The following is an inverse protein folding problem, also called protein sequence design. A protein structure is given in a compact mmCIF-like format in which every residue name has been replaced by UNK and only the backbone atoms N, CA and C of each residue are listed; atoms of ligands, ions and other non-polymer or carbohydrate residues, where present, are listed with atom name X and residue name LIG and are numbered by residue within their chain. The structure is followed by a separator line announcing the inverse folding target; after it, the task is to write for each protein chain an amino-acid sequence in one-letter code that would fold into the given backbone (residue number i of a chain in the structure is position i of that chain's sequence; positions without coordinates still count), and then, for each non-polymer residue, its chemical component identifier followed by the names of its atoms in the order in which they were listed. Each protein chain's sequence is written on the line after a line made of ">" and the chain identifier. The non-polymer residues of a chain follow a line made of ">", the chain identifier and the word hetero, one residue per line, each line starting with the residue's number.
data_IF_327129172315
#
_entry.id   IF_327129172315
#
_cell.length_a   1.000
_cell.length_b   1.000
_cell.length_c   1.000
_cell.angle_alpha   90.00
_cell.angle_beta   90.00
_cell.angle_gamma   90.00
#
_symmetry.space_group_name_H-M   'P 1'
#
loop_
_entity.id
_entity.type
_entity.pdbx_description
1 polymer ?
#
# COMPACT_ATOMS: atom_id res chain seq x y z
N UNK A 1 -8.61 5.88 -4.53
CA UNK A 1 -8.30 7.27 -5.19
C UNK A 1 -9.57 6.96 -6.15
N UNK A 2 -10.21 7.79 -6.81
CA UNK A 2 -11.10 7.72 -7.97
C UNK A 2 -9.87 7.56 -9.31
N UNK A 3 -9.94 7.10 -9.97
CA UNK A 3 -9.46 6.51 -11.06
C UNK A 3 -10.02 5.86 -12.47
N UNK A 4 -9.97 6.36 -13.79
CA UNK A 4 -10.51 6.38 -14.81
C UNK A 4 -9.53 6.06 -16.22
N UNK A 5 -10.06 5.05 -17.13
CA UNK A 5 -9.05 4.91 -18.12
C UNK A 5 -9.29 5.88 -19.05
N UNK A 6 -8.34 6.72 -19.92
CA UNK A 6 -8.57 7.82 -20.32
C UNK A 6 -7.50 7.59 -21.90
N UNK A 7 -8.18 8.09 -22.94
CA UNK A 7 -7.73 8.38 -24.11
C UNK A 7 -6.71 9.11 -24.65
N UNK A 8 -5.30 9.60 -24.68
CA UNK A 8 -4.96 10.57 -25.44
C UNK A 8 -4.24 10.64 -26.43
N UNK A 9 -5.11 10.89 -27.43
CA UNK A 9 -4.42 10.46 -28.98
C UNK A 9 -4.33 9.42 -29.26
N UNK A 10 -3.61 8.86 -29.39
CA UNK A 10 -3.04 7.02 -29.63
C UNK A 10 -2.62 6.08 -28.19
N UNK A 11 -2.63 7.27 -27.02
CA UNK A 11 -1.81 6.83 -25.82
C UNK A 11 -3.37 6.56 -24.97
N UNK A 12 -3.48 5.06 -24.63
CA UNK A 12 -4.26 4.66 -23.41
C UNK A 12 -3.77 4.77 -22.33
N UNK A 13 -4.19 5.83 -20.97
CA UNK A 13 -3.32 5.73 -19.89
C UNK A 13 -4.90 5.38 -18.83
N UNK A 14 -3.91 5.28 -17.70
CA UNK A 14 -5.08 5.17 -16.63
C UNK A 14 -5.07 6.67 -15.47
N UNK A 15 -5.87 7.57 -15.45
CA UNK A 15 -6.10 8.55 -15.34
C UNK A 15 -5.93 8.52 -13.49
N UNK A 16 -5.37 8.97 -12.61
CA UNK A 16 -6.04 9.24 -10.66
C UNK A 16 -5.80 10.53 -10.41
N UNK A 17 -7.29 10.39 -9.77
CA UNK A 17 -7.07 11.47 -8.71
C UNK A 17 -6.47 11.72 -8.06
N UNK A 18 -5.50 12.87 -7.54
CA UNK A 18 -4.70 12.77 -6.45
C UNK A 18 -5.28 13.24 -5.32
N UNK A 19 -5.33 12.22 -4.32
CA UNK A 19 -6.19 12.76 -3.28
C UNK A 19 -5.18 13.72 -2.05
N UNK A 20 -3.85 14.07 -2.41
CA UNK A 20 -3.20 15.36 -1.34
C UNK A 20 -3.08 16.32 -1.91
N UNK A 21 -4.12 16.83 -2.87
CA UNK A 21 -4.59 18.10 -3.55
C UNK A 21 -5.76 18.82 -3.68
N UNK A 22 -5.69 20.19 -3.06
CA UNK A 22 -7.63 20.40 -3.38
C UNK A 22 -6.93 21.82 -3.46
N UNK A 23 -8.34 22.26 -4.18
CA UNK A 23 -8.18 23.88 -4.67
C UNK A 23 -8.99 24.63 -3.39
N UNK A 24 -8.01 25.67 -3.02
CA UNK A 24 -8.39 26.63 -2.14
C UNK A 24 -9.35 27.44 -2.46
N UNK A 25 -10.04 27.98 -1.30
CA UNK A 25 -11.37 29.22 -2.11
C UNK A 25 -10.59 30.53 -2.93
N UNK A 26 -9.37 30.65 -2.45
CA UNK A 26 -8.94 31.77 -3.50
C UNK A 26 -8.29 31.16 -5.28
N UNK A 27 -8.53 29.89 -5.00
CA UNK A 27 -7.85 29.64 -6.37
C UNK A 27 -6.55 28.78 -6.72
N UNK A 28 -6.08 28.76 -5.46
CA UNK A 28 -5.19 28.07 -5.45
C UNK A 28 -4.50 26.42 -5.24
N UNK A 29 -3.72 26.54 -5.76
CA UNK A 29 -3.68 24.23 -6.03
C UNK A 29 -2.57 24.25 -4.68
N UNK A 30 -3.60 23.93 -3.69
CA UNK A 30 -3.02 22.88 -2.65
C UNK A 30 -2.23 21.81 -2.26
N UNK A 31 -1.03 21.27 -1.87
CA UNK A 31 -1.03 19.96 -1.20
C UNK A 31 -0.83 20.04 0.30
N UNK A 32 -1.72 18.77 0.39
CA UNK A 32 -1.76 17.89 1.88
C UNK A 32 -0.28 17.67 2.30
N UNK A 33 0.07 17.71 3.01
CA UNK A 33 1.57 17.43 3.73
C UNK A 33 1.08 16.27 3.78
N UNK A 34 2.05 15.11 3.58
CA UNK A 34 2.12 13.80 3.90
C UNK A 34 3.57 13.41 3.78
N UNK A 35 4.08 12.19 4.64
CA UNK A 35 4.58 11.45 4.25
C UNK A 35 4.45 9.59 4.48
N UNK A 36 5.33 8.86 3.78
CA UNK A 36 4.80 7.43 3.57
C UNK A 36 5.70 6.74 4.99
N UNK A 37 5.35 5.77 5.44
CA UNK A 37 5.69 4.93 6.50
C UNK A 37 7.02 4.66 7.27
N UNK A 38 8.12 4.54 5.61
CA UNK A 38 9.36 4.90 5.84
C UNK A 38 9.74 6.06 6.17
N UNK A 39 9.11 7.24 5.75
CA UNK A 39 9.72 7.87 6.77
C UNK A 39 9.14 8.59 7.92
N UNK A 40 7.85 7.93 8.32
CA UNK A 40 7.44 7.99 9.55
C UNK A 40 8.36 7.44 10.53
N UNK A 41 8.81 6.10 10.08
CA UNK A 41 9.30 5.57 10.97
C UNK A 41 11.19 5.11 11.17
N UNK A 42 11.47 6.74 10.11
CA UNK A 42 12.64 6.98 9.90
C UNK A 42 13.83 5.53 9.92
N UNK A 43 12.90 5.20 8.55
CA UNK A 43 13.90 3.87 7.93
C UNK A 43 14.32 4.73 6.83
N UNK A 44 15.07 4.28 5.83
CA UNK A 44 15.72 4.65 4.41
C UNK A 44 14.78 3.80 3.63
N UNK A 45 15.07 4.50 2.58
CA UNK A 45 13.68 3.96 1.12
C UNK A 45 14.51 2.91 0.77
N UNK A 46 15.95 2.94 1.33
CA UNK A 46 16.47 1.38 0.37
C UNK A 46 16.54 0.15 1.02
N UNK A 47 15.83 0.19 2.37
CA UNK A 47 15.21 -0.79 3.36
C UNK A 47 13.56 -0.68 2.91
N UNK A 48 12.82 -0.42 2.25
CA UNK A 48 11.62 -0.79 1.79
C UNK A 48 11.03 -1.60 2.27
N UNK A 49 11.86 -3.24 1.77
CA UNK A 49 11.16 -4.38 1.77
C UNK A 49 11.10 -5.02 3.67
N UNK A 50 10.46 -6.11 4.10
CA UNK A 50 10.55 -6.22 5.64
C UNK A 50 11.87 -7.62 5.19
N UNK A 51 12.10 -7.89 4.10
CA UNK A 51 13.23 -9.12 4.04
C UNK A 51 13.97 -8.09 3.53
N UNK A 52 14.78 -7.12 3.74
CA UNK A 52 15.91 -6.57 3.37
C UNK A 52 15.87 -5.95 4.87
N UNK A 53 15.43 -5.85 6.19
CA UNK A 53 15.30 -5.14 7.03
C UNK A 53 14.50 -4.29 7.52
N UNK A 54 13.29 -3.91 6.47
CA UNK A 54 12.34 -2.82 6.67
C UNK A 54 11.20 -3.22 7.69
N UNK A 55 10.65 -2.08 7.64
CA UNK A 55 9.29 -2.26 8.28
C UNK A 55 8.34 -3.43 8.13
N UNK A 56 7.88 -4.30 8.99
CA UNK A 56 7.12 -5.13 8.78
C UNK A 56 5.55 -4.79 9.23
N UNK A 57 4.39 -6.25 9.30
CA UNK A 57 2.69 -5.55 9.48
C UNK A 57 3.04 -4.84 11.19
N UNK A 58 3.60 -5.31 11.93
CA UNK A 58 3.59 -5.02 13.38
C UNK A 58 4.12 -3.68 13.47
N UNK A 59 4.98 -3.14 12.85
CA UNK A 59 5.67 -1.55 13.34
C UNK A 59 4.76 -0.90 12.52
N UNK A 60 4.51 -0.97 11.00
CA UNK A 60 2.92 -0.58 10.63
C UNK A 60 1.66 -0.27 12.11
N UNK A 61 1.36 -1.38 12.28
CA UNK A 61 -0.04 -1.32 13.03
C UNK A 61 0.47 -0.67 14.89
N UNK A 62 1.91 -0.75 15.02
CA UNK A 62 2.22 0.39 16.24
C UNK A 62 2.53 1.66 15.58
N UNK A 63 2.99 2.19 14.55
CA UNK A 63 2.34 3.36 14.04
C UNK A 63 1.55 3.91 14.51
N UNK A 64 0.49 3.16 13.05
CA UNK A 64 -0.75 3.16 12.96
C UNK A 64 -1.86 3.59 14.82
N UNK A 65 -1.00 3.15 15.83
CA UNK A 65 -1.26 2.92 17.07
C UNK A 65 -1.87 4.39 17.45
N UNK A 66 -1.00 5.34 17.29
CA UNK A 66 -0.92 6.53 17.44
C UNK A 66 -1.64 7.39 16.31
N UNK A 67 -2.49 7.21 15.80
CA UNK A 67 -3.29 8.03 14.52
C UNK A 67 -4.71 8.15 15.46
N UNK A 68 -4.93 9.28 14.24
CA UNK A 68 -6.30 10.35 15.33
C UNK A 68 -7.43 9.15 15.06
N UNK A 69 -7.58 8.14 13.89
CA UNK A 69 -8.40 7.53 13.37
C UNK A 69 -7.58 5.97 14.26
N UNK A 70 -7.46 5.42 14.95
CA UNK A 70 -5.82 4.30 15.29
C UNK A 70 -6.62 3.11 14.83
N UNK A 71 -7.82 2.90 15.71
CA UNK A 71 -8.88 1.48 14.91
C UNK A 71 -9.26 1.28 13.53
N UNK A 72 -9.84 2.10 12.98
CA UNK A 72 -10.02 2.43 11.64
C UNK A 72 -9.19 2.20 10.68
N UNK A 73 -7.87 3.15 10.91
CA UNK A 73 -6.63 2.76 10.19
C UNK A 73 -5.89 1.26 10.35
N UNK A 74 -6.02 1.02 11.54
CA UNK A 74 -5.23 -0.39 11.61
C UNK A 74 -6.25 -1.39 10.72
N UNK A 75 -7.60 -1.23 11.00
CA UNK A 75 -8.23 -2.25 10.33
C UNK A 75 -8.49 -2.07 8.98
N UNK A 76 -7.97 -0.75 8.12
CA UNK A 76 -7.94 -0.30 7.12
C UNK A 76 -6.48 -1.22 6.36
N UNK A 77 -5.55 -0.57 6.98
CA UNK A 77 -4.14 -1.44 6.76
C UNK A 77 -4.35 -3.33 7.24
N UNK A 78 -4.80 -3.53 8.06
CA UNK A 78 -5.05 -4.94 7.92
C UNK A 78 -6.08 -5.89 6.18
N UNK A 79 -6.83 -5.09 6.54
CA UNK A 79 -7.68 -5.73 5.21
C UNK A 79 -6.88 -5.58 3.99
N UNK A 80 -6.57 -4.32 3.81
CA UNK A 80 -5.55 -3.95 2.89
C UNK A 80 -4.89 -5.31 2.69
N UNK A 81 -3.84 -5.60 3.38
CA UNK A 81 -2.33 -7.14 3.15
C UNK A 81 -3.53 -8.27 2.96
N UNK A 82 -4.53 -8.57 3.45
CA UNK A 82 -5.84 -9.51 3.29
C UNK A 82 -5.90 -9.57 1.33
N UNK A 83 -6.20 -8.25 1.05
CA UNK A 83 -6.30 -8.32 -0.49
C UNK A 83 -5.22 -8.00 -1.28
N UNK A 84 -4.32 -7.60 -0.84
CA UNK A 84 -2.70 -7.82 -1.51
C UNK A 84 -2.40 -9.58 -1.59
N UNK A 85 -2.55 -10.17 -0.20
CA UNK A 85 -2.38 -11.69 -0.22
C UNK A 85 -3.36 -12.34 -1.60
N UNK A 86 -4.52 -12.10 -1.74
CA UNK A 86 -5.65 -12.44 -2.35
C UNK A 86 -5.39 -11.81 -4.02
N UNK A 87 -4.80 -11.04 -4.53
CA UNK A 87 -4.63 -10.48 -5.78
C UNK A 87 -3.11 -10.80 -6.36
N UNK A 88 -2.23 -11.14 -5.08
CA UNK A 88 -0.88 -11.03 -5.27
C UNK A 88 -0.10 -10.11 -5.50
N UNK A 89 -0.56 -9.04 -4.78
CA UNK A 89 0.03 -7.70 -5.10
C UNK A 89 1.59 -7.70 -3.95
N UNK A 90 2.41 -8.61 -4.92
CA UNK A 90 3.74 -8.36 -4.25
C UNK A 90 4.28 -7.16 -4.03
N UNK A 91 4.18 -5.86 -4.13
CA UNK A 91 5.03 -4.62 -3.87
C UNK A 91 4.33 -3.68 -2.70
N UNK A 92 3.01 -4.58 -2.08
CA UNK A 92 2.74 -3.51 -1.31
C UNK A 92 3.75 -3.39 0.43
N UNK A 93 5.16 -2.55 -0.18
CA UNK A 93 5.80 -2.39 0.97
C UNK A 93 5.89 -0.85 1.63
N UNK A 94 6.26 -0.83 2.71
CA UNK A 94 5.79 0.52 3.49
C UNK A 94 5.95 1.60 3.02
N UNK A 95 6.44 2.13 1.66
CA UNK A 95 6.58 3.08 1.10
C UNK A 95 4.80 3.47 -0.33
N UNK A 96 4.26 2.12 0.00
CA UNK A 96 3.17 2.30 -0.97
C UNK A 96 1.74 2.72 0.51
N UNK A 97 2.53 2.78 1.76
CA UNK A 97 1.26 3.55 2.50
C UNK A 97 2.06 4.73 3.07
N UNK A 98 0.99 5.96 3.18
CA UNK A 98 1.38 7.49 3.70
C UNK A 98 0.39 7.71 5.04
N UNK A 99 0.78 8.37 5.50
CA UNK A 99 0.06 9.49 6.52
C UNK A 99 0.01 11.13 6.22
N UNK A 100 -1.23 11.63 6.18
CA UNK A 100 -1.64 12.79 6.29
C UNK A 100 -0.96 13.55 7.36
N UNK A 101 -0.45 14.68 7.21
CA UNK A 101 0.18 15.27 8.41
C UNK A 101 -0.56 16.58 9.02
N UNK A 102 -1.13 16.55 9.40
CA UNK A 102 -1.75 17.95 10.53
C UNK A 102 -1.28 18.71 11.61
N UNK A 103 -1.53 19.71 11.94
CA UNK A 103 -0.65 20.42 13.21
C UNK A 103 -1.11 19.52 14.15
N UNK A 104 0.38 20.10 15.16
CA UNK A 104 0.11 19.40 16.31
C UNK A 104 0.78 18.07 16.55
N UNK A 105 1.32 17.53 15.34
CA UNK A 105 2.04 16.19 15.61
C UNK A 105 1.28 14.99 15.27
N UNK A 106 -0.45 15.54 14.74
CA UNK A 106 -1.34 14.24 14.24
C UNK A 106 -1.09 14.17 13.02
N UNK A 107 -1.56 12.73 13.21
CA UNK A 107 -1.64 12.10 11.77
C UNK A 107 -2.96 10.89 11.20
N UNK A 108 -3.31 10.59 10.34
CA UNK A 108 -4.49 9.33 10.02
C UNK A 108 -3.43 8.90 8.62
N UNK A 109 -4.32 7.87 8.38
CA UNK A 109 -3.71 7.09 7.49
C UNK A 109 -4.03 7.67 5.85
N UNK A 110 -3.42 7.62 4.77
CA UNK A 110 -4.06 8.08 3.65
C UNK A 110 -4.62 7.35 2.87
N UNK A 111 -5.36 7.65 1.65
CA UNK A 111 -6.24 6.31 1.10
C UNK A 111 -5.38 5.78 0.37
N UNK A 112 -5.39 4.30 0.19
CA UNK A 112 -4.67 3.07 -0.60
C UNK A 112 -4.39 3.63 -1.93
N UNK A 113 -3.21 3.08 -2.23
CA UNK A 113 -2.77 3.43 -3.56
C UNK A 113 -1.86 2.60 -4.01
N UNK A 114 -1.30 2.68 -5.47
CA UNK A 114 -0.57 1.69 -6.11
C UNK A 114 -0.34 0.17 -5.26
N UNK A 115 -1.60 -0.05 -5.66
CA UNK A 115 -2.16 -1.49 -5.85
C UNK A 115 -2.14 -2.12 -6.77
N UNK A 116 -0.87 -3.02 -7.32
CA UNK A 116 -0.55 -3.46 -8.89
C UNK A 116 -0.64 -5.27 -8.03
N UNK A 117 -1.54 -6.36 -8.48
CA UNK A 117 -1.24 -7.99 -9.19
C UNK A 117 0.15 -7.89 -9.57
N UNK A 118 0.78 -9.01 -9.36
CA UNK A 118 1.86 -9.51 -9.98
C UNK A 118 1.42 -10.66 -10.32
N UNK A 119 0.19 -11.39 -10.28
CA UNK A 119 -0.26 -12.65 -10.75
C UNK A 119 -0.46 -13.23 -12.49
N UNK A 120 -0.35 -12.04 -13.20
CA UNK A 120 0.06 -11.97 -14.70
C UNK A 120 0.85 -12.51 -15.58
N UNK A 121 2.38 -11.75 -14.46
CA UNK A 121 3.68 -12.21 -14.78
C UNK A 121 3.92 -13.11 -14.15
N UNK A 122 3.32 -14.17 -12.86
CA UNK A 122 3.29 -15.35 -12.69
C UNK A 122 2.93 -16.07 -13.39
N UNK A 123 1.38 -16.13 -14.30
CA UNK A 123 1.01 -16.95 -14.71
C UNK A 123 1.87 -16.60 -16.29
N UNK A 124 2.36 -15.80 -16.56
CA UNK A 124 3.10 -15.62 -17.58
C UNK A 124 4.53 -16.63 -17.86
N UNK A 125 5.03 -17.35 -16.43
CA UNK A 125 6.25 -17.83 -16.31
C UNK A 125 6.86 -16.20 -16.08
N UNK A 126 6.65 -15.54 -15.99
CA UNK A 126 8.32 -14.41 -16.18
C UNK A 126 8.74 -14.54 -14.05
N UNK A 127 7.81 -14.98 -13.14
CA UNK A 127 8.30 -15.15 -11.91
C UNK A 127 8.25 -16.65 -11.55
N UNK A 128 9.17 -16.69 -10.53
CA UNK A 128 9.12 -17.64 -9.92
C UNK A 128 8.56 -17.67 -8.57
N UNK A 129 7.79 -19.19 -8.38
CA UNK A 129 7.39 -19.24 -6.93
C UNK A 129 8.32 -18.61 -6.21
N UNK A 130 9.55 -18.48 -5.91
CA UNK A 130 10.17 -17.48 -4.82
C UNK A 130 10.05 -16.13 -5.07
N UNK A 131 9.84 -15.72 -5.86
CA UNK A 131 9.86 -14.27 -6.21
C UNK A 131 8.65 -13.82 -5.97
N UNK A 132 6.90 -14.54 -6.09
CA UNK A 132 6.26 -14.35 -5.80
C UNK A 132 5.90 -14.35 -4.51
N UNK A 133 5.97 -13.49 -3.65
CA UNK A 133 5.95 -12.96 -1.85
C UNK A 133 5.46 -11.75 -2.01
N UNK A 134 4.98 -11.99 -0.24
CA UNK A 134 4.34 -10.18 0.20
C UNK A 134 5.71 -9.29 0.17
N UNK A 135 5.54 -8.05 0.46
CA UNK A 135 6.55 -7.04 0.45
C UNK A 135 6.38 -7.32 2.34
N UNK A 136 5.63 -7.54 2.92
CA UNK A 136 5.09 -7.38 4.08
C UNK A 136 4.84 -8.97 4.76
N UNK A 137 5.50 -9.54 5.79
CA UNK A 137 5.70 -11.01 6.23
C UNK A 137 4.70 -10.90 7.33
N UNK A 138 3.57 -11.55 7.49
CA UNK A 138 2.71 -12.34 8.35
C UNK A 138 3.15 -12.85 9.57
N UNK A 139 3.96 -12.78 10.47
CA UNK A 139 5.42 -13.27 11.03
C UNK A 139 6.13 -14.07 10.04
N UNK A 140 6.03 -15.47 10.20
CA UNK A 140 7.07 -16.49 9.41
C UNK A 140 6.53 -16.68 8.03
N UNK A 141 5.09 -16.18 7.50
CA UNK A 141 4.53 -16.48 6.45
C UNK A 141 4.38 -15.14 5.29
N UNK A 142 5.86 -14.87 4.46
CA UNK A 142 5.99 -14.17 3.30
C UNK A 142 5.49 -14.76 1.89
N UNK A 143 5.49 -16.30 1.86
CA UNK A 143 5.21 -16.58 0.59
C UNK A 143 3.98 -16.78 0.18
N UNK A 144 3.14 -15.95 -0.85
CA UNK A 144 2.04 -16.42 -1.68
C UNK A 144 1.92 -18.36 -1.84
N UNK A 145 1.31 -18.83 -1.02
CA UNK A 145 1.08 -20.24 -1.59
C UNK A 145 -0.55 -20.20 -1.85
N UNK A 146 -0.20 -21.11 -3.35
CA UNK A 146 -1.26 -20.70 -4.23
C UNK A 146 -2.65 -22.21 -3.60
N UNK A 147 -2.03 -23.04 -2.52
CA UNK A 147 -2.95 -23.45 -1.90
C UNK A 147 -3.96 -23.31 -1.03
N UNK A 148 -3.26 -22.32 -0.38
CA UNK A 148 -4.54 -21.58 0.41
C UNK A 148 -5.95 -21.00 -0.26
N UNK A 149 -5.25 -20.06 -1.22
CA UNK A 149 -6.14 -19.85 -2.26
C UNK A 149 -7.26 -20.54 -2.69
N UNK A 150 -6.86 -21.71 -3.33
CA UNK A 150 -8.17 -22.62 -3.23
C UNK A 150 -9.12 -23.46 -2.55
N UNK A 151 -8.46 -23.35 -0.97
CA UNK A 151 -9.63 -23.72 -0.09
C UNK A 151 -9.96 -22.36 0.82
N UNK A 152 -10.01 -21.61 0.06
CA UNK A 152 -10.52 -20.08 0.49
C UNK A 152 -11.44 -19.61 -0.37
N UNK A 153 -11.81 -19.92 -1.48
CA UNK A 153 -12.46 -20.02 -2.53
C UNK A 153 -13.46 -21.16 -2.60
N UNK A 154 -13.62 -22.16 -1.78
CA UNK A 154 -14.68 -23.33 -1.97
C UNK A 154 -15.65 -23.26 -0.48
N UNK A 155 -15.72 -21.87 0.17
CA UNK A 155 -16.63 -21.83 1.51
C UNK A 155 -17.81 -20.98 0.54
#
# INVERSE_FOLDING_TARGET
>A
AKSEIVDFENVRVLAIERFDRFMSQDGRLLRVPQEDFCQALSVPSTLKYNSDGGPGIADCLTLLSGSDYADQDRLAFLKAQIVFWLIGATDGHAKNFSLFLTPGGRYRMTPLYDIMTAQPHFDANQLTRREFRLAMAAGRYSSLSLQGKREICRC
#
